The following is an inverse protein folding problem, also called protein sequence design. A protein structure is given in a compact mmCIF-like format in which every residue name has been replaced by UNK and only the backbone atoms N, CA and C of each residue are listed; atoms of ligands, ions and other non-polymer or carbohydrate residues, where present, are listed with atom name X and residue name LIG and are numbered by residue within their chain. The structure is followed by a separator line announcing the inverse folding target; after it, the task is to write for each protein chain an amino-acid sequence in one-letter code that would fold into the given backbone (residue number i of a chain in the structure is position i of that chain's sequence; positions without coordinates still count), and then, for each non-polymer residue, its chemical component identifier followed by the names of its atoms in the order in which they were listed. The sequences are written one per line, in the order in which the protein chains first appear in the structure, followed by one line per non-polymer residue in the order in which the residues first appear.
data_IF_475607723955
#
_entry.id   IF_475607723955
#
_cell.length_a   1.000
_cell.length_b   1.000
_cell.length_c   1.000
_cell.angle_alpha   90.00
_cell.angle_beta   90.00
_cell.angle_gamma   90.00
#
_symmetry.space_group_name_H-M   'P 1'
#
loop_
_entity.id
_entity.type
_entity.pdbx_description
1 polymer ?
#
# COMPACT_ATOMS: atom_id res chain seq x y z
N UNK A 1 18.82 -3.81 -10.61
CA UNK A 1 17.20 -4.06 -9.72
C UNK A 1 16.95 -5.31 -9.96
N UNK A 2 16.43 -5.52 -9.22
CA UNK A 2 15.49 -7.45 -9.06
C UNK A 2 14.21 -6.85 -10.52
N UNK A 3 14.11 -8.30 -10.62
CA UNK A 3 13.23 -8.19 -12.03
C UNK A 3 11.95 -8.58 -11.67
N UNK A 4 11.82 -9.12 -10.59
CA UNK A 4 10.09 -8.91 -9.66
C UNK A 4 11.08 -7.94 -8.01
N UNK A 5 9.73 -7.04 -7.76
CA UNK A 5 9.97 -6.82 -6.48
C UNK A 5 8.42 -6.92 -5.38
N UNK A 6 8.39 -6.67 -4.77
CA UNK A 6 7.36 -5.75 -3.66
C UNK A 6 7.42 -4.65 -3.35
N UNK A 7 6.79 -3.71 -3.59
CA UNK A 7 6.24 -2.49 -3.65
C UNK A 7 6.10 -2.34 -2.51
N UNK A 8 4.82 -2.57 -2.09
CA UNK A 8 4.34 -2.36 -0.50
C UNK A 8 3.57 -3.32 -0.25
N UNK A 9 2.96 -3.01 1.01
CA UNK A 9 2.00 -3.88 1.43
C UNK A 9 1.24 -3.54 2.63
N UNK A 10 0.10 -3.65 3.02
CA UNK A 10 -0.76 -3.19 3.96
C UNK A 10 -1.88 -3.87 4.55
N UNK A 11 -1.91 -4.38 6.29
CA UNK A 11 -2.96 -4.85 6.04
C UNK A 11 -4.52 -3.67 7.01
N UNK A 12 -5.24 -3.16 6.82
CA UNK A 12 -6.85 -2.43 7.14
C UNK A 12 -7.49 -3.18 8.37
N UNK A 13 -8.28 -2.61 8.81
CA UNK A 13 -9.44 -2.96 9.26
C UNK A 13 -10.32 -1.92 9.01
N UNK A 14 -11.82 -2.16 8.99
CA UNK A 14 -12.86 -1.48 8.85
C UNK A 14 -13.89 -2.28 9.63
N UNK A 15 -14.91 -1.89 10.37
CA UNK A 15 -15.89 -1.80 10.81
C UNK A 15 -17.35 -1.24 10.73
N UNK A 16 -18.17 -1.69 9.68
CA UNK A 16 -19.68 -1.24 9.47
C UNK A 16 -20.23 -2.33 10.34
N UNK A 17 -21.48 -1.42 10.97
CA UNK A 17 -22.38 -1.88 11.60
C UNK A 17 -22.11 -3.45 12.54
N UNK A 18 -20.68 -3.34 13.18
CA UNK A 18 -20.54 -4.35 14.26
C UNK A 18 -19.67 -5.36 12.76
N UNK A 19 -19.68 -5.69 11.64
CA UNK A 19 -19.41 -6.36 10.90
C UNK A 19 -17.81 -5.86 10.62
N UNK A 20 -16.81 -6.74 11.47
CA UNK A 20 -15.16 -5.93 11.58
C UNK A 20 -14.70 -6.84 10.29
N UNK A 21 -14.03 -6.58 8.98
CA UNK A 21 -13.25 -6.76 8.46
C UNK A 21 -12.04 -6.28 8.13
N UNK A 22 -10.93 -7.52 7.89
CA UNK A 22 -9.75 -6.93 7.32
C UNK A 22 -9.55 -6.92 5.93
N UNK A 23 -9.12 -6.02 5.35
CA UNK A 23 -8.25 -5.75 4.00
C UNK A 23 -6.92 -5.81 4.13
N UNK A 24 -6.19 -6.24 2.69
CA UNK A 24 -4.90 -6.85 2.55
C UNK A 24 -4.99 -6.32 1.13
N UNK A 25 -3.06 -5.19 0.52
CA UNK A 25 -3.10 -5.12 -0.23
C UNK A 25 -1.32 -5.45 -0.74
N UNK A 26 -1.49 -6.06 -1.49
CA UNK A 26 0.42 -6.19 -2.28
C UNK A 26 0.37 -5.32 -3.47
N UNK A 27 1.64 -4.84 -3.16
CA UNK A 27 1.69 -4.24 -4.74
C UNK A 27 3.32 -4.66 -4.82
N UNK A 28 3.27 -5.25 -6.67
CA UNK A 28 4.45 -5.47 -6.64
C UNK A 28 5.11 -4.85 -8.22
N UNK A 29 6.47 -4.55 -8.33
CA UNK A 29 6.49 -4.40 -9.68
C UNK A 29 7.60 -5.40 -10.30
N UNK A 30 6.80 -5.81 -11.82
CA UNK A 30 7.83 -6.63 -12.43
C UNK A 30 8.55 -6.19 -14.09
N UNK A 31 9.52 -6.54 -14.09
CA UNK A 31 10.17 -5.33 -15.66
C UNK A 31 10.04 -6.60 -16.35
N UNK A 32 9.29 -7.78 -16.28
CA UNK A 32 8.35 -8.91 -17.34
C UNK A 32 7.26 -8.00 -18.24
N UNK A 33 6.74 -8.71 -19.30
CA UNK A 33 5.69 -8.24 -20.00
C UNK A 33 4.52 -8.81 -19.19
N UNK A 34 3.38 -8.24 -19.19
CA UNK A 34 2.17 -8.42 -18.92
C UNK A 34 1.35 -9.79 -18.88
N UNK A 35 2.26 -10.25 -19.89
CA UNK A 35 2.17 -12.13 -20.51
C UNK A 35 2.46 -12.53 -19.58
N UNK A 36 3.21 -12.64 -18.63
CA UNK A 36 3.91 -13.20 -18.00
C UNK A 36 3.27 -12.94 -16.40
N UNK A 37 1.97 -13.73 -15.55
CA UNK A 37 1.29 -13.29 -14.61
C UNK A 37 2.43 -13.50 -13.38
N UNK A 38 2.11 -12.54 -12.31
CA UNK A 38 2.99 -12.43 -10.59
C UNK A 38 2.07 -13.37 -9.96
N UNK A 39 2.49 -14.12 -8.98
CA UNK A 39 1.63 -14.63 -7.66
C UNK A 39 2.32 -14.09 -6.72
N UNK A 40 1.57 -14.77 -5.69
CA UNK A 40 1.96 -14.76 -4.31
C UNK A 40 1.77 -16.23 -4.18
N UNK A 41 2.77 -16.53 -3.58
CA UNK A 41 3.22 -17.84 -2.76
C UNK A 41 2.99 -17.77 -1.19
N UNK A 42 2.32 -18.53 -0.41
CA UNK A 42 1.90 -17.78 0.64
C UNK A 42 1.85 -19.26 2.07
N UNK A 43 1.84 -19.24 2.82
CA UNK A 43 1.93 -20.35 3.91
C UNK A 43 0.14 -19.99 4.69
N UNK A 44 -0.40 -20.85 4.36
CA UNK A 44 -1.37 -21.58 5.16
C UNK A 44 -1.43 -22.88 6.20
N UNK A 45 -1.18 -22.43 7.40
CA UNK A 45 -0.55 -23.43 8.27
C UNK A 45 0.91 -23.95 8.18
N UNK A 46 0.46 -25.66 7.52
CA UNK A 46 1.65 -26.15 6.81
C UNK A 46 1.63 -26.62 5.65
N UNK A 47 0.65 -25.74 4.91
CA UNK A 47 1.27 -25.88 3.37
C UNK A 47 1.21 -24.24 3.12
N UNK A 48 2.17 -24.91 1.83
CA UNK A 48 2.09 -23.68 0.48
C UNK A 48 0.95 -23.56 -0.19
N UNK A 49 0.46 -22.02 -0.55
CA UNK A 49 -0.31 -21.94 -1.33
C UNK A 49 -0.34 -21.34 -2.64
N UNK A 50 -0.73 -20.71 -3.44
CA UNK A 50 -0.35 -19.37 -4.72
C UNK A 50 -2.07 -18.87 -4.96
N UNK A 51 -1.82 -18.08 -5.24
CA UNK A 51 -2.84 -16.96 -6.01
C UNK A 51 -1.77 -16.06 -6.70
N UNK A 52 -2.72 -15.84 -7.92
CA UNK A 52 -2.49 -14.77 -8.84
C UNK A 52 -2.56 -13.23 -8.46
N UNK A 53 -1.56 -12.49 -8.84
CA UNK A 53 -1.81 -10.57 -8.68
C UNK A 53 -2.60 -10.32 -10.18
N UNK A 54 -3.62 -9.10 -9.74
CA UNK A 54 -4.28 -8.60 -10.93
C UNK A 54 -3.22 -7.52 -11.66
N UNK A 55 -3.25 -7.74 -12.95
CA UNK A 55 -2.18 -6.63 -13.55
C UNK A 55 -3.19 -4.94 -13.46
N UNK A 56 -2.33 -4.31 -13.10
CA UNK A 56 -2.88 -3.03 -12.30
C UNK A 56 -2.70 -2.45 -13.96
N UNK A 57 -1.68 -1.50 -14.22
CA UNK A 57 -1.39 -0.72 -15.56
C UNK A 57 0.00 -1.18 -15.74
N UNK A 58 0.61 -1.05 -16.86
CA UNK A 58 2.32 -1.27 -17.29
C UNK A 58 2.51 0.35 -17.49
N UNK A 59 3.64 0.49 -17.29
CA UNK A 59 4.09 1.66 -17.07
C UNK A 59 5.78 1.56 -17.74
N UNK A 60 6.74 2.71 -18.12
CA UNK A 60 7.67 2.80 -18.91
C UNK A 60 8.98 1.70 -17.79
N UNK A 61 8.89 1.83 -16.56
CA UNK A 61 9.39 0.91 -15.47
C UNK A 61 9.12 -0.10 -15.02
N UNK A 62 8.34 -0.70 -15.95
CA UNK A 62 7.82 -2.40 -15.36
C UNK A 62 6.20 -2.25 -15.75
N UNK A 63 5.66 -2.72 -15.34
CA UNK A 63 4.19 -4.22 -14.89
C UNK A 63 3.83 -4.01 -13.25
N UNK A 64 3.10 -3.25 -12.88
CA UNK A 64 2.48 -3.22 -11.67
C UNK A 64 1.11 -4.02 -11.61
N UNK A 65 1.07 -5.10 -10.73
CA UNK A 65 0.31 -5.97 -10.09
C UNK A 65 0.33 -5.92 -8.80
N UNK A 66 -0.94 -5.96 -8.41
CA UNK A 66 -1.93 -5.80 -7.17
C UNK A 66 -2.47 -7.41 -6.86
N UNK A 67 -2.62 -7.09 -5.39
CA UNK A 67 -3.68 -7.90 -4.86
C UNK A 67 -3.97 -7.38 -4.06
N UNK A 68 -5.64 -7.31 -3.89
CA UNK A 68 -6.48 -6.84 -2.82
C UNK A 68 -7.86 -7.91 -2.46
N UNK A 69 -7.88 -8.50 -1.14
CA UNK A 69 -8.89 -8.89 -0.86
C UNK A 69 -9.23 -8.33 0.63
N UNK A 70 -10.21 -8.80 1.23
CA UNK A 70 -11.43 -8.34 2.43
C UNK A 70 -12.01 -9.55 3.57
N UNK A 71 -11.25 -10.03 4.43
CA UNK A 71 -12.21 -10.85 5.04
C UNK A 71 -12.86 -10.16 6.58
N UNK A 72 -14.19 -10.61 6.38
CA UNK A 72 -14.64 -10.43 7.37
C UNK A 72 -14.65 -11.21 8.81
N UNK A 73 -14.87 -10.61 9.89
CA UNK A 73 -14.79 -11.59 11.05
C UNK A 73 -15.51 -12.57 11.71
N UNK A 74 -17.00 -11.85 10.98
CA UNK A 74 -18.19 -12.60 11.15
C UNK A 74 -18.07 -13.74 10.68
N UNK A 75 -17.52 -14.73 9.94
CA UNK A 75 -18.75 -16.13 9.34
C UNK A 75 -17.83 -16.41 7.83
N UNK A 76 -16.37 -15.99 7.86
CA UNK A 76 -15.55 -16.58 6.59
C UNK A 76 -14.59 -17.47 6.95
N UNK A 77 -14.62 -18.19 6.61
CA UNK A 77 -13.51 -19.77 6.81
C UNK A 77 -12.58 -19.50 5.95
N UNK A 78 -11.40 -19.10 5.98
CA UNK A 78 -9.81 -18.94 5.10
C UNK A 78 -9.58 -19.98 3.42
N UNK A 79 -10.65 -21.15 3.66
CA UNK A 79 -10.47 -22.12 2.98
C UNK A 79 -11.34 -21.98 1.75
N UNK A 80 -11.61 -20.39 0.81
CA UNK A 80 -11.57 -20.03 -0.28
C UNK A 80 -10.34 -19.62 -1.06
N UNK A 81 -10.23 -20.72 -2.03
CA UNK A 81 -9.19 -20.11 -2.79
C UNK A 81 -8.68 -18.79 -3.11
N UNK A 82 -7.24 -18.20 -3.13
CA UNK A 82 -6.84 -17.07 -3.23
C UNK A 82 -7.06 -15.99 -2.30
N UNK A 83 -7.88 -16.14 -1.16
CA UNK A 83 -7.73 -15.37 0.51
C UNK A 83 -6.47 -15.64 1.37
N UNK A 84 -5.97 -14.85 1.04
CA UNK A 84 -4.58 -14.55 2.69
C UNK A 84 -5.12 -15.10 3.70
N UNK A 85 -4.19 -15.66 4.43
CA UNK A 85 -4.88 -15.73 6.31
C UNK A 85 -4.43 -14.75 6.66
N UNK A 86 -4.79 -14.28 7.84
CA UNK A 86 -4.91 -12.82 8.41
C UNK A 86 -3.20 -12.34 9.00
N UNK A 87 -2.54 -13.42 9.36
CA UNK A 87 -0.94 -13.78 9.54
C UNK A 87 -0.41 -15.09 8.71
N UNK A 88 0.21 -14.46 7.59
CA UNK A 88 0.87 -15.15 6.99
C UNK A 88 2.29 -15.04 6.46
N UNK A 89 3.01 -15.96 6.24
CA UNK A 89 4.19 -15.69 5.35
C UNK A 89 4.10 -16.12 3.97
N UNK A 90 4.38 -15.01 3.14
CA UNK A 90 4.61 -15.20 1.96
C UNK A 90 5.78 -14.56 0.59
N UNK A 91 5.85 -15.28 -0.30
CA UNK A 91 6.59 -14.86 -1.50
C UNK A 91 6.39 -14.25 -2.70
N UNK A 92 6.75 -13.59 -3.42
CA UNK A 92 6.47 -13.24 -4.87
C UNK A 92 6.90 -13.97 -5.75
N UNK A 93 6.49 -14.94 -6.88
CA UNK A 93 6.93 -15.46 -8.26
C UNK A 93 6.40 -14.84 -9.15
N UNK A 94 7.01 -15.44 -10.45
CA UNK A 94 6.90 -15.04 -12.00
C UNK A 94 7.33 -16.20 -12.69
N UNK A 95 6.85 -16.98 -13.21
CA UNK A 95 7.09 -17.78 -14.25
C UNK A 95 6.97 -16.63 -15.31
N UNK A 96 9.05 -17.38 -15.95
CA UNK A 96 9.35 -16.29 -16.79
C UNK A 96 9.91 -17.60 -18.17
N UNK A 97 10.09 -17.00 -19.35
CA UNK A 97 10.86 -18.34 -20.65
C UNK A 97 12.07 -18.83 -20.24
N UNK A 98 12.76 -17.63 -19.40
CA UNK A 98 14.18 -18.86 -18.62
C UNK A 98 13.63 -19.21 -17.68
N UNK A 99 12.62 -19.47 -16.77
CA UNK A 99 12.73 -20.14 -15.65
C UNK A 99 11.50 -19.21 -14.82
N UNK A 100 11.56 -19.77 -13.38
CA UNK A 100 11.04 -18.91 -11.99
C UNK A 100 11.76 -18.12 -11.42
N UNK A 101 11.48 -16.68 -11.44
CA UNK A 101 12.00 -15.48 -10.49
C UNK A 101 11.65 -15.26 -9.41
N UNK A 102 11.97 -15.17 -8.37
CA UNK A 102 11.47 -14.76 -7.26
C UNK A 102 12.00 -13.64 -6.13
N UNK A 103 10.60 -13.22 -5.61
CA UNK A 103 11.39 -12.04 -4.78
C UNK A 103 10.99 -12.66 -3.27
N UNK A 104 11.41 -13.29 -2.71
CA UNK A 104 11.30 -13.99 -1.45
C UNK A 104 12.09 -13.10 -0.15
N UNK A 105 12.55 -12.01 -0.15
CA UNK A 105 13.44 -11.17 0.77
C UNK A 105 14.20 -12.00 1.65
N UNK A 106 15.31 -12.87 0.28
CA UNK A 106 16.43 -12.59 0.72
C UNK A 106 16.04 -14.68 1.23
N UNK A 107 15.21 -15.48 1.26
CA UNK A 107 14.82 -16.12 1.67
C UNK A 107 14.81 -16.47 3.02
N UNK A 108 13.82 -15.14 3.37
CA UNK A 108 13.29 -14.82 5.23
C UNK A 108 11.95 -14.90 4.47
N UNK A 109 11.08 -14.40 3.19
CA UNK A 109 10.23 -14.69 2.91
C UNK A 109 9.58 -12.88 3.66
N UNK A 110 8.51 -12.51 2.69
CA UNK A 110 7.58 -11.49 3.57
C UNK A 110 6.21 -11.85 5.07
N UNK A 111 6.20 -11.36 5.98
CA UNK A 111 5.00 -11.50 6.85
C UNK A 111 4.27 -10.02 6.87
N UNK A 112 2.97 -10.77 6.56
CA UNK A 112 1.60 -9.96 6.67
C UNK A 112 1.02 -10.66 7.98
N UNK A 113 1.18 -9.48 8.87
CA UNK A 113 0.56 -9.85 10.32
C UNK A 113 -0.70 -8.57 10.09
N UNK A 114 -1.71 -8.93 11.35
CA UNK A 114 -2.95 -7.73 11.26
C UNK A 114 -2.04 -6.62 12.04
N UNK A 115 -1.11 -6.81 12.57
CA UNK A 115 -0.33 -5.43 13.66
C UNK A 115 1.00 -5.18 13.36
N UNK A 116 1.26 -5.94 12.17
CA UNK A 116 2.60 -5.60 12.08
C UNK A 116 3.60 -4.15 11.14
N UNK A 117 1.80 -4.02 10.50
CA UNK A 117 1.72 -2.53 9.99
C UNK A 117 2.37 -2.54 8.53
N UNK A 118 1.92 -2.13 7.96
CA UNK A 118 2.77 -1.73 6.36
C UNK A 118 3.99 -1.89 6.01
N UNK A 119 4.59 -2.61 5.22
CA UNK A 119 5.77 -2.88 4.45
C UNK A 119 5.55 -1.67 3.32
N UNK A 120 6.99 -1.26 2.93
CA UNK A 120 7.44 -0.33 1.73
C UNK A 120 8.80 -1.01 1.34
N UNK A 121 8.85 -1.73 0.12
CA UNK A 121 9.76 -2.06 -0.68
C UNK A 121 11.00 -1.25 -0.83
N UNK A 122 12.54 -1.87 -0.71
CA UNK A 122 13.60 -1.35 -1.06
C UNK A 122 13.39 -0.76 -1.56
N UNK A 123 13.99 0.55 -1.16
CA UNK A 123 14.04 2.44 -2.26
C UNK A 123 12.79 2.89 -2.21
N UNK A 124 11.79 2.36 -1.44
CA UNK A 124 10.58 3.12 -1.69
C UNK A 124 10.08 3.59 0.05
N UNK A 125 10.44 5.49 -0.35
CA UNK A 125 10.68 5.95 1.00
C UNK A 125 8.84 6.13 1.61
N UNK A 126 7.83 6.38 0.39
CA UNK A 126 6.47 6.99 0.81
C UNK A 126 5.37 5.99 0.01
N UNK A 127 4.65 5.89 0.38
CA UNK A 127 3.40 5.30 -0.40
C UNK A 127 2.04 5.93 0.15
N UNK A 128 1.26 6.15 -1.04
CA UNK A 128 -0.34 6.23 0.17
C UNK A 128 -1.13 5.18 0.37
N UNK A 129 -1.56 5.27 1.56
CA UNK A 129 -2.46 4.09 2.51
C UNK A 129 -3.61 4.10 2.31
N UNK A 130 -4.31 5.21 2.01
CA UNK A 130 -5.93 5.68 1.63
C UNK A 130 -5.57 7.47 1.34
N UNK A 131 -7.25 7.63 0.45
CA UNK A 131 -7.41 8.67 0.49
C UNK A 131 -9.01 8.85 0.38
N UNK A 132 -9.54 10.06 0.86
CA UNK A 132 -11.07 10.04 0.82
C UNK A 132 -11.23 11.70 0.40
N UNK A 133 -12.12 11.99 -0.23
CA UNK A 133 -12.99 13.26 -0.49
C UNK A 133 -14.40 13.02 0.12
N UNK A 134 -14.65 13.95 1.30
CA UNK A 134 -16.00 13.73 2.02
C UNK A 134 -17.16 14.78 1.72
N UNK A 135 -18.02 14.77 1.58
CA UNK A 135 -19.23 15.35 1.37
C UNK A 135 -19.53 17.09 1.80
N UNK A 136 -18.45 17.23 3.20
CA UNK A 136 -18.42 18.33 3.43
C UNK A 136 -17.00 19.01 3.27
N UNK A 137 -16.63 18.53 2.02
CA UNK A 137 -15.50 19.30 1.40
C UNK A 137 -14.22 19.19 1.87
N UNK A 138 -13.57 17.71 2.47
CA UNK A 138 -12.96 17.62 3.43
C UNK A 138 -11.80 16.28 2.29
N UNK A 139 -11.01 16.88 2.50
CA UNK A 139 -9.68 15.76 1.32
C UNK A 139 -8.63 15.39 2.71
N UNK A 140 -8.61 14.07 2.92
CA UNK A 140 -7.55 13.07 3.71
C UNK A 140 -7.22 12.35 3.52
N UNK A 141 -6.48 11.82 4.33
CA UNK A 141 -6.23 10.39 4.20
C UNK A 141 -5.19 9.72 4.99
N UNK A 142 -4.07 8.68 4.80
CA UNK A 142 -3.18 8.33 5.48
C UNK A 142 -1.92 8.00 4.60
N UNK A 143 -0.80 8.72 4.68
CA UNK A 143 0.73 8.15 3.93
C UNK A 143 1.49 7.31 4.86
N UNK A 144 2.01 6.52 4.34
CA UNK A 144 3.24 5.58 5.03
C UNK A 144 4.58 5.76 4.26
N UNK A 145 5.51 6.31 5.33
CA UNK A 145 7.22 6.53 5.08
C UNK A 145 7.67 5.89 5.84
N UNK A 146 9.28 5.35 5.18
CA UNK A 146 10.20 4.74 5.38
C UNK A 146 10.56 5.76 6.52
N UNK A 147 11.08 5.27 7.66
CA UNK A 147 11.66 5.49 8.90
C UNK A 147 13.30 5.51 8.61
N UNK A 148 13.80 6.35 8.60
CA UNK A 148 15.04 7.06 7.96
C UNK A 148 15.70 7.73 8.80
N UNK A 149 15.34 8.90 9.40
CA UNK A 149 15.98 10.34 10.41
C UNK A 149 14.51 10.83 11.12
N UNK A 150 15.13 11.01 12.30
CA UNK A 150 13.90 11.89 12.79
C UNK A 150 13.17 13.17 12.04
N UNK A 151 13.67 13.42 11.65
CA UNK A 151 13.36 15.28 10.70
C UNK A 151 12.60 14.35 9.70
N UNK A 152 11.48 14.87 9.60
CA UNK A 152 10.64 14.46 8.45
C UNK A 152 9.97 15.60 7.87
N UNK A 153 9.64 15.76 6.20
CA UNK A 153 8.88 16.67 5.66
C UNK A 153 8.02 15.56 4.48
N UNK A 154 6.58 15.72 5.14
CA UNK A 154 6.01 14.74 3.93
C UNK A 154 4.78 15.96 3.76
N UNK A 155 4.57 16.13 2.27
CA UNK A 155 3.74 17.16 1.33
C UNK A 155 2.60 16.34 0.64
N UNK A 156 1.49 16.80 0.59
CA UNK A 156 0.45 16.31 -0.51
C UNK A 156 0.60 17.51 -1.22
N UNK A 157 0.85 17.29 -2.79
CA UNK A 157 0.27 17.90 -3.78
C UNK A 157 -0.69 17.59 -4.36
N UNK A 158 -1.85 18.40 -4.31
CA UNK A 158 -3.17 18.46 -5.07
C UNK A 158 -3.38 19.41 -6.07
N UNK A 159 -4.46 19.19 -7.03
CA UNK A 159 -5.39 19.92 -8.18
C UNK A 159 -6.43 19.82 -7.55
N UNK A 160 -7.44 20.56 -7.58
CA UNK A 160 -9.08 20.25 -8.22
C UNK A 160 -9.02 20.85 -9.65
N UNK A 161 -10.82 20.12 -9.91
CA UNK A 161 -11.06 20.10 -11.36
C UNK A 161 -10.81 21.83 -11.61
N UNK A 162 -10.24 21.75 -12.74
CA UNK A 162 -9.61 22.74 -13.80
C UNK A 162 -9.00 23.97 -13.50
N UNK A 163 -7.91 23.32 -12.64
CA UNK A 163 -6.95 24.48 -11.89
C UNK A 163 -5.25 23.89 -12.77
N UNK A 164 -4.93 24.88 -12.80
CA UNK A 164 -3.97 24.75 -13.81
C UNK A 164 -2.45 24.32 -13.06
N UNK A 165 -3.11 24.77 -11.53
CA UNK A 165 -1.36 24.33 -10.90
C UNK A 165 -1.90 23.86 -9.26
N UNK A 166 -0.84 23.49 -8.61
CA UNK A 166 -1.06 22.65 -7.50
C UNK A 166 -1.07 23.11 -6.37
N UNK A 167 -2.15 22.97 -5.43
CA UNK A 167 -2.10 23.71 -4.22
C UNK A 167 -0.79 22.59 -3.22
N UNK A 168 -0.93 22.96 -1.67
CA UNK A 168 0.05 21.84 -1.11
C UNK A 168 -0.80 21.92 0.37
N UNK A 169 -0.58 20.44 1.09
CA UNK A 169 -0.86 20.45 2.60
C UNK A 169 0.18 19.88 2.80
N UNK A 170 0.85 20.14 4.38
CA UNK A 170 1.61 19.36 4.93
C UNK A 170 1.06 17.83 5.66
N UNK A 171 1.43 17.09 5.92
CA UNK A 171 0.95 15.91 6.70
C UNK A 171 1.64 15.76 7.99
N UNK A 172 0.99 15.44 9.12
CA UNK A 172 1.63 15.38 10.46
C UNK A 172 1.27 14.11 10.69
N UNK A 173 2.37 13.88 11.40
CA UNK A 173 3.24 12.40 11.86
C UNK A 173 1.73 11.94 13.13
N UNK A 174 1.48 10.40 12.83
CA UNK A 174 0.71 10.32 13.82
C UNK A 174 1.39 8.20 14.34
N UNK A 175 1.39 8.89 16.16
CA UNK A 175 1.95 7.87 16.72
C UNK A 175 1.42 6.43 17.18
N UNK A 176 -0.10 6.88 16.89
CA UNK A 176 -1.04 5.78 16.75
C UNK A 176 -1.61 5.40 16.01
N UNK A 177 -2.24 4.64 14.97
CA UNK A 177 -3.05 4.05 14.05
C UNK A 177 -3.86 3.08 14.25
N UNK A 178 -5.34 3.17 14.44
CA UNK A 178 -6.15 1.87 14.80
C UNK A 178 -6.47 1.57 13.46
N UNK A 179 -5.88 0.10 13.47
CA UNK A 179 -5.76 -1.29 12.56
C UNK A 179 -6.88 -2.12 13.04
N UNK A 180 -7.81 -2.06 13.58
CA UNK A 180 -8.62 -2.99 14.78
C UNK A 180 -9.17 -2.58 15.67
N UNK A 181 -10.73 -3.78 15.68
CA UNK A 181 -11.49 -3.57 17.34
C UNK A 181 -10.56 -3.48 18.22
N UNK A 182 -9.98 -2.52 18.85
CA UNK A 182 -8.82 -2.21 20.14
C UNK A 182 -7.64 -2.94 19.60
N UNK A 183 -7.36 -2.60 18.42
CA UNK A 183 -5.75 -2.93 18.02
C UNK A 183 -5.18 -1.36 17.30
N UNK A 184 -4.43 -1.31 17.71
CA UNK A 184 -3.16 0.12 17.27
C UNK A 184 -2.00 -0.13 16.71
N UNK A 185 -1.78 0.33 15.89
CA UNK A 185 0.21 0.51 14.89
C UNK A 185 0.79 1.42 15.82
N UNK A 186 1.83 1.50 16.75
CA UNK A 186 2.62 2.27 17.01
C UNK A 186 3.62 2.47 15.91
N UNK A 187 3.84 3.76 15.66
CA UNK A 187 5.23 4.30 14.84
C UNK A 187 6.45 4.62 15.78
N UNK A 188 7.65 3.77 14.81
CA UNK A 188 7.42 3.34 13.83
C UNK A 188 7.49 1.63 14.04
N UNK A 189 6.54 1.11 12.98
CA UNK A 189 6.16 -0.46 12.95
C UNK A 189 7.00 -1.07 12.46
N UNK A 190 5.96 -2.75 12.97
CA UNK A 190 7.41 -3.87 12.67
C UNK A 190 8.29 -3.50 11.67
N UNK A 191 7.76 -2.97 10.28
CA UNK A 191 8.62 -3.02 8.79
C UNK A 191 9.20 -1.80 9.00
N UNK A 192 9.48 -1.04 10.28
CA UNK A 192 10.22 0.18 10.43
C UNK A 192 9.42 1.56 9.33
N UNK A 193 8.18 1.48 9.27
CA UNK A 193 7.55 2.45 8.96
C UNK A 193 6.78 3.52 10.03
N UNK A 194 7.06 4.98 9.46
CA UNK A 194 6.28 6.15 10.26
C UNK A 194 4.67 5.85 9.54
N UNK A 195 3.64 6.46 10.29
CA UNK A 195 2.27 6.76 9.26
C UNK A 195 2.12 8.39 9.62
N UNK A 196 1.89 8.89 8.69
CA UNK A 196 1.30 10.36 8.80
C UNK A 196 -0.16 10.40 7.85
N UNK A 197 -0.69 11.87 8.45
CA UNK A 197 -1.97 11.62 7.99
C UNK A 197 -2.30 13.17 7.38
N UNK A 198 -2.90 13.35 6.86
CA UNK A 198 -3.26 14.66 6.42
C UNK A 198 -5.01 14.88 6.16
N UNK A 199 -5.34 16.16 6.01
CA UNK A 199 -6.53 16.88 5.89
C UNK A 199 -6.72 18.17 5.93
N UNK A 200 -6.81 18.62 4.41
CA UNK A 200 -7.59 20.13 4.35
C UNK A 200 -9.19 20.00 3.53
N UNK A 201 -9.19 21.18 3.98
CA UNK A 201 -10.93 21.50 3.58
C UNK A 201 -10.63 22.12 2.14
N UNK A 202 -11.37 21.69 0.78
CA UNK A 202 -11.12 22.21 -0.43
C UNK A 202 -12.98 23.25 -0.80
N UNK A 203 -12.49 23.75 -1.72
CA UNK A 203 -13.71 24.22 -2.18
C UNK A 203 -14.49 23.45 -3.34
N UNK A 204 -15.57 23.43 -3.06
CA UNK A 204 -16.22 22.17 -3.60
C UNK A 204 -16.02 21.70 -5.33
N UNK A 205 -15.52 20.47 -5.74
CA UNK A 205 -14.87 20.03 -6.62
C UNK A 205 -15.80 18.79 -6.84
N UNK A 206 -15.74 17.86 -7.85
CA UNK A 206 -15.87 16.48 -8.33
C UNK A 206 -14.88 15.86 -7.80
N UNK A 207 -13.44 15.98 -8.34
CA UNK A 207 -11.93 15.30 -8.58
C UNK A 207 -11.10 15.99 -7.98
N UNK A 208 -10.19 14.62 -7.58
CA UNK A 208 -8.66 16.05 -6.78
C UNK A 208 -7.83 14.92 -7.67
N UNK A 209 -6.66 15.61 -7.97
CA UNK A 209 -5.56 14.73 -8.65
C UNK A 209 -4.56 15.06 -7.70
N UNK A 210 -3.34 14.42 -6.64
CA UNK A 210 -2.66 14.57 -6.42
C UNK A 210 -1.25 13.70 -6.14
N UNK A 211 -0.03 14.23 -5.81
CA UNK A 211 0.53 13.10 -5.32
C UNK A 211 1.53 13.52 -4.31
N UNK A 212 1.76 12.76 -3.66
CA UNK A 212 3.61 13.17 -1.93
C UNK A 212 4.68 12.81 -2.73
N UNK A 213 5.20 13.60 -1.53
CA UNK A 213 6.70 13.42 -1.16
C UNK A 213 6.80 13.28 -0.05
N UNK A 214 8.01 13.29 0.17
CA UNK A 214 8.51 12.94 1.10
C UNK A 214 10.35 13.36 1.26
N UNK A 215 10.54 14.31 2.31
CA UNK A 215 11.68 14.72 2.33
C UNK A 215 12.33 14.29 3.54
N UNK A 216 13.67 13.62 3.47
CA UNK A 216 14.59 13.38 4.94
C UNK A 216 15.89 12.96 4.89
N UNK A 217 16.73 13.75 5.81
CA UNK A 217 18.50 13.42 5.87
C UNK A 217 18.74 13.45 4.18
N UNK A 218 18.09 14.68 3.47
CA UNK A 218 18.52 14.75 2.32
C UNK A 218 18.44 14.11 1.29
N UNK A 219 17.46 13.42 1.50
CA UNK A 219 16.75 12.46 0.22
C UNK A 219 15.55 12.90 0.28
N UNK A 220 14.66 12.79 -1.10
CA UNK A 220 13.87 12.77 -1.51
C UNK A 220 13.36 11.83 -2.27
N UNK A 221 11.87 11.74 -2.02
CA UNK A 221 10.75 10.20 -2.14
C UNK A 221 9.44 11.11 -3.12
N UNK A 222 8.97 10.33 -3.91
CA UNK A 222 8.16 10.66 -5.03
C UNK A 222 7.03 9.81 -4.62
N UNK A 223 6.46 9.77 -4.18
CA UNK A 223 4.71 8.73 -4.65
C UNK A 223 4.00 9.85 -5.37
N UNK A 224 3.84 9.29 -6.91
CA UNK A 224 2.97 10.29 -8.21
C UNK A 224 2.44 8.59 -8.80
N UNK A 225 1.83 7.69 -7.63
CA UNK A 225 1.03 6.55 -8.26
C UNK A 225 1.91 6.06 -9.88
N UNK A 226 3.41 5.98 -9.32
CA UNK A 226 3.93 5.64 -10.90
C UNK A 226 3.59 6.39 -12.09
N UNK A 227 3.65 8.01 -12.22
CA UNK A 227 3.57 8.92 -12.92
C UNK A 227 2.13 9.04 -13.44
N UNK A 228 0.82 8.72 -12.95
CA UNK A 228 -0.49 8.92 -12.89
C UNK A 228 -1.04 10.18 -12.30
N UNK A 229 -0.10 10.00 -11.32
CA UNK A 229 -0.73 10.35 -10.16
C UNK A 229 -2.19 9.72 -9.30
N UNK A 230 -2.74 9.72 -8.29
CA UNK A 230 -3.89 9.49 -7.56
C UNK A 230 -5.06 10.62 -7.82
N UNK A 231 -6.08 9.90 -8.18
CA UNK A 231 -7.25 10.43 -8.20
C UNK A 231 -8.47 9.94 -7.29
N UNK A 232 -9.26 10.93 -6.92
CA UNK A 232 -10.24 11.04 -5.48
C UNK A 232 -11.06 11.98 -6.19
N UNK A 233 -12.33 10.85 -5.93
CA UNK A 233 -13.65 11.78 -6.67
C UNK A 233 -14.76 11.88 -4.89
N UNK A 234 -15.40 12.16 -4.92
CA UNK A 234 -16.01 12.87 -3.91
C UNK A 234 -17.21 11.74 -3.87
#
# INVERSE_FOLDING_TARGET
MKALKIDSTFTSFSDYNGLGSYSKSITAISQYPATYPVFIYYRNGSVWNTVAMTLKYATKVGCIWEYHDTVGIGGYKPTSPGVLPIDTDFALYQDTPSGRIWDNNFWKNYHLGSCDGPYLGQNVGISLWNAFYSQDNTFGGNIIVSNIAYEKEVTVYYKEDNMSAYSSCSAFFSQFTQVGVHQTLISPTVNNCDMFSFSTELKDCETIEFYLTYEVSGQFFIDNNRGQNYIVKK
#
